data_IF_474218883018
#
_entry.id   IF_474218883018
#
_cell.length_a   1.000
_cell.length_b   1.000
_cell.length_c   1.000
_cell.angle_alpha   90.00
_cell.angle_beta   90.00
_cell.angle_gamma   90.00
#
_symmetry.space_group_name_H-M   'P 1'
#
loop_
_entity.id
_entity.type
_entity.pdbx_description
1 polymer ?
#
# COMPACT_ATOMS: atom_id res chain seq x y z
N UNK A 1 23.13 -52.82 18.48
CA UNK A 1 23.08 -51.12 18.48
C UNK A 1 22.66 -50.91 16.74
N UNK A 2 21.71 -50.41 16.39
CA UNK A 2 21.02 -50.20 15.52
C UNK A 2 21.42 -48.60 15.00
N UNK A 3 21.62 -48.27 13.85
CA UNK A 3 22.00 -47.02 13.43
C UNK A 3 21.10 -46.38 13.10
N UNK A 4 21.05 -45.24 13.91
CA UNK A 4 19.92 -44.22 13.87
C UNK A 4 19.91 -43.37 12.18
N UNK A 5 19.41 -44.05 11.08
CA UNK A 5 19.76 -43.18 9.87
C UNK A 5 19.01 -42.03 10.12
N UNK A 6 19.60 -41.02 10.27
CA UNK A 6 18.89 -39.86 9.83
C UNK A 6 18.30 -39.64 8.72
N UNK A 7 16.95 -39.10 8.79
CA UNK A 7 16.44 -39.21 7.59
C UNK A 7 16.58 -38.19 7.15
N UNK A 8 17.33 -38.38 6.28
CA UNK A 8 17.46 -37.36 4.80
C UNK A 8 16.26 -36.63 4.54
N UNK A 9 16.12 -35.05 4.94
CA UNK A 9 15.07 -34.45 4.67
C UNK A 9 14.86 -34.70 2.97
N UNK A 10 13.23 -35.12 3.08
CA UNK A 10 12.68 -35.24 1.30
C UNK A 10 13.52 -33.96 0.51
N UNK A 11 14.17 -33.92 -0.85
CA UNK A 11 14.77 -33.38 -1.48
C UNK A 11 13.45 -32.57 -1.83
N UNK A 12 13.56 -30.92 -1.55
CA UNK A 12 12.33 -30.76 -2.09
C UNK A 12 12.57 -30.45 -3.65
N UNK A 13 11.50 -30.72 -4.29
CA UNK A 13 10.98 -30.12 -5.93
C UNK A 13 11.76 -29.00 -6.17
N UNK A 14 12.47 -28.85 -7.31
CA UNK A 14 12.62 -27.65 -8.03
C UNK A 14 11.07 -26.96 -8.10
N UNK A 15 11.64 -25.54 -7.98
CA UNK A 15 10.18 -24.44 -7.77
C UNK A 15 9.63 -24.93 -9.57
N UNK A 16 8.47 -25.29 -9.75
CA UNK A 16 8.03 -25.17 -11.03
C UNK A 16 6.64 -23.53 -11.32
N UNK A 17 7.08 -22.74 -12.05
CA UNK A 17 6.11 -21.85 -12.14
C UNK A 17 4.33 -22.39 -12.67
N UNK A 18 3.61 -22.10 -12.26
CA UNK A 18 2.35 -22.20 -12.61
C UNK A 18 1.47 -24.14 -12.18
N UNK A 19 2.96 -24.36 -11.09
CA UNK A 19 2.43 -26.05 -10.24
C UNK A 19 1.29 -25.78 -9.58
N UNK A 20 1.36 -26.90 -8.97
CA UNK A 20 -0.10 -27.05 -7.79
C UNK A 20 0.25 -25.78 -6.87
N UNK A 21 2.10 -25.79 -6.49
CA UNK A 21 1.95 -24.82 -5.22
C UNK A 21 1.90 -23.62 -5.68
N UNK A 22 2.32 -23.18 -6.82
CA UNK A 22 1.77 -21.47 -7.00
C UNK A 22 0.69 -21.47 -7.11
N UNK A 23 0.00 -22.13 -7.99
CA UNK A 23 -2.09 -22.10 -7.92
C UNK A 23 -2.03 -21.42 -6.31
N UNK A 24 -1.80 -22.63 -5.45
CA UNK A 24 -2.42 -22.55 -4.67
C UNK A 24 -2.05 -20.98 -3.55
N UNK A 25 -0.80 -20.88 -4.02
CA UNK A 25 -0.37 -19.50 -3.10
C UNK A 25 -1.75 -18.18 -4.16
N UNK A 26 -1.45 -18.23 -5.87
CA UNK A 26 -2.01 -17.28 -6.31
C UNK A 26 -3.73 -17.20 -5.75
N UNK A 27 -4.38 -18.21 -5.53
CA UNK A 27 -5.74 -18.64 -4.70
C UNK A 27 -5.84 -18.07 -3.13
N UNK A 28 -4.83 -18.63 -2.84
CA UNK A 28 -5.09 -17.78 -1.14
C UNK A 28 -4.46 -16.05 -1.32
N UNK A 29 -4.29 -16.09 -2.12
CA UNK A 29 -3.43 -14.43 -2.46
C UNK A 29 -4.96 -13.78 -2.42
N UNK A 30 -5.94 -13.85 -3.50
CA UNK A 30 -6.71 -13.91 -4.06
C UNK A 30 -7.83 -13.98 -2.91
N UNK A 31 -8.38 -15.14 -2.39
CA UNK A 31 -9.50 -15.11 -1.15
C UNK A 31 -8.86 -14.30 0.04
N UNK A 32 -7.49 -14.42 0.22
CA UNK A 32 -7.43 -13.20 1.53
C UNK A 32 -7.17 -12.07 1.26
N UNK A 33 -7.06 -11.42 0.10
CA UNK A 33 -7.46 -10.39 -0.39
C UNK A 33 -9.02 -9.82 0.26
N UNK A 34 -9.72 -10.90 -0.82
CA UNK A 34 -11.28 -10.69 -0.58
C UNK A 34 -11.47 -10.29 0.55
N UNK A 35 -11.10 -11.42 1.78
CA UNK A 35 -11.66 -11.84 3.00
C UNK A 35 -11.61 -10.62 3.91
N UNK A 36 -9.91 -9.62 3.68
CA UNK A 36 -9.63 -8.74 3.81
C UNK A 36 -10.45 -7.20 4.13
N UNK A 37 -10.74 -7.14 2.38
CA UNK A 37 -11.40 -5.86 1.87
C UNK A 37 -12.67 -6.24 2.76
N UNK A 38 -13.88 -7.80 2.86
CA UNK A 38 -14.84 -8.01 3.69
C UNK A 38 -14.61 -7.76 5.03
N UNK A 39 -13.46 -7.79 5.76
CA UNK A 39 -13.37 -7.46 6.84
C UNK A 39 -13.42 -5.84 7.52
N UNK A 40 -12.68 -5.78 6.23
CA UNK A 40 -12.68 -3.74 6.70
C UNK A 40 -13.86 -3.19 6.39
N UNK A 41 -15.03 -4.04 5.59
CA UNK A 41 -16.18 -3.05 5.38
C UNK A 41 -16.86 -3.76 6.34
N UNK A 42 -16.80 -4.84 7.43
CA UNK A 42 -17.72 -5.62 8.29
C UNK A 42 -17.27 -5.34 9.66
N UNK A 43 -16.28 -5.43 9.63
CA UNK A 43 -15.57 -5.75 11.54
C UNK A 43 -15.31 -3.89 11.98
N UNK A 44 -15.70 -4.02 13.04
CA UNK A 44 -14.69 -2.65 13.71
C UNK A 44 -13.59 -2.46 13.73
N UNK A 45 -13.59 -0.47 13.44
CA UNK A 45 -12.22 0.01 13.47
C UNK A 45 -11.09 -0.62 14.55
N UNK A 46 -11.46 -1.30 15.23
CA UNK A 46 -9.97 -1.95 16.68
C UNK A 46 -9.65 -3.36 15.91
N UNK A 47 -10.61 -4.46 15.12
CA UNK A 47 -9.80 -5.77 14.49
C UNK A 47 -10.00 -5.07 13.45
N UNK A 48 -10.16 -4.62 12.57
CA UNK A 48 -9.40 -3.64 11.22
C UNK A 48 -7.87 -3.12 11.68
N UNK A 49 -7.81 -2.70 12.73
CA UNK A 49 -6.10 -1.92 13.10
C UNK A 49 -5.38 -3.19 13.36
N UNK A 50 -6.28 -4.33 14.32
CA UNK A 50 -5.64 -5.56 14.79
C UNK A 50 -4.89 -5.74 13.52
N UNK A 51 -5.60 -6.33 12.81
CA UNK A 51 -5.10 -7.15 11.70
C UNK A 51 -4.51 -6.35 10.88
N UNK A 52 -4.34 -5.50 10.33
CA UNK A 52 -3.67 -4.69 10.16
C UNK A 52 -2.16 -4.84 10.39
N UNK A 53 -2.10 -4.27 11.46
CA UNK A 53 -0.66 -4.61 12.75
C UNK A 53 -0.41 -6.12 12.49
N UNK A 54 -0.87 -6.92 12.59
CA UNK A 54 -0.72 -8.53 12.62
C UNK A 54 -0.22 -8.59 11.25
N UNK A 55 -0.74 -8.47 10.12
CA UNK A 55 -0.25 -8.14 8.89
C UNK A 55 1.56 -7.99 8.47
N UNK A 56 1.24 -6.82 9.18
CA UNK A 56 2.95 -5.91 9.61
C UNK A 56 3.58 -6.35 10.09
N UNK A 57 3.06 -7.05 11.61
CA UNK A 57 4.40 -7.97 12.21
C UNK A 57 5.19 -9.22 11.19
N UNK A 58 3.80 -9.48 10.59
CA UNK A 58 3.95 -11.12 10.40
C UNK A 58 5.42 -10.66 8.99
N UNK A 59 4.77 -9.67 8.25
CA UNK A 59 5.51 -8.93 6.93
C UNK A 59 6.96 -8.41 7.79
N UNK A 60 7.54 -7.84 8.51
CA UNK A 60 8.72 -7.42 9.18
C UNK A 60 9.03 -8.57 10.03
N UNK A 61 8.90 -10.06 10.44
CA UNK A 61 9.16 -10.62 10.65
C UNK A 61 9.76 -11.94 9.23
N UNK A 62 8.73 -11.32 8.71
CA UNK A 62 9.81 -12.54 7.15
C UNK A 62 10.99 -11.65 6.82
N UNK A 63 10.58 -10.54 6.18
CA UNK A 63 11.84 -10.02 5.90
C UNK A 63 13.33 -9.04 6.52
N UNK A 64 12.87 -9.12 7.63
CA UNK A 64 13.83 -9.07 8.49
C UNK A 64 14.46 -10.18 9.45
N UNK A 65 13.84 -11.31 9.61
CA UNK A 65 14.19 -12.40 9.48
C UNK A 65 15.04 -13.18 8.37
N UNK A 66 14.89 -12.73 7.15
CA UNK A 66 15.30 -13.29 6.08
C UNK A 66 17.06 -12.68 5.77
N UNK A 67 16.37 -11.06 6.01
CA UNK A 67 17.68 -10.72 5.61
C UNK A 67 18.92 -10.84 6.67
N UNK A 68 18.68 -10.82 7.92
CA UNK A 68 19.40 -11.56 9.01
C UNK A 68 20.15 -13.04 8.80
N UNK A 69 19.12 -13.94 8.18
CA UNK A 69 20.12 -14.97 7.46
C UNK A 69 20.94 -14.95 6.32
N UNK A 70 20.64 -14.09 5.38
CA UNK A 70 20.64 -13.91 4.11
C UNK A 70 22.08 -12.81 3.87
N UNK A 71 22.29 -11.59 4.91
CA UNK A 71 23.41 -11.39 4.83
C UNK A 71 24.68 -11.39 4.72
N UNK A 72 25.76 -11.05 4.09
CA UNK A 72 26.78 -11.73 3.63
C UNK A 72 27.54 -10.41 3.17
N UNK A 73 28.40 -9.98 4.00
CA UNK A 73 28.81 -9.18 3.93
C UNK A 73 30.13 -8.94 2.90
N UNK A 74 30.24 -10.48 2.40
CA UNK A 74 31.55 -10.67 1.58
C UNK A 74 30.47 -10.28 0.18
N UNK A 75 29.67 -10.56 -0.35
CA UNK A 75 28.65 -10.98 -1.31
C UNK A 75 27.65 -9.52 -1.50
N UNK A 76 27.79 -8.65 -1.53
CA UNK A 76 26.74 -7.27 -1.21
C UNK A 76 25.82 -7.07 -2.29
N UNK A 77 26.63 -7.79 -2.94
CA UNK A 77 25.35 -7.90 -5.02
C UNK A 77 24.13 -8.74 -4.93
N UNK A 78 24.40 -9.18 -4.09
CA UNK A 78 23.31 -10.74 -3.59
C UNK A 78 22.75 -10.73 -2.58
N UNK A 79 22.89 -9.98 -1.55
CA UNK A 79 22.67 -9.58 -0.10
C UNK A 79 22.04 -8.64 0.54
N UNK A 80 22.96 -7.80 -0.32
CA UNK A 80 21.98 -6.47 0.28
C UNK A 80 20.24 -6.36 -0.34
N UNK A 81 19.24 -6.01 0.60
CA UNK A 81 17.53 -5.73 0.11
C UNK A 81 17.94 -4.73 -0.59
N UNK A 82 18.24 -4.32 -1.75
CA UNK A 82 18.44 -3.00 -3.14
C UNK A 82 17.34 -3.68 -4.03
N UNK A 83 16.99 -4.40 -4.14
CA UNK A 83 15.55 -4.69 -5.30
C UNK A 83 14.94 -3.88 -4.58
N UNK A 84 13.73 -3.29 -6.12
CA UNK A 84 12.86 -2.53 -5.43
C UNK A 84 11.62 -2.72 -4.42
N UNK A 85 11.40 -4.37 -5.25
CA UNK A 85 10.97 -5.60 -4.38
C UNK A 85 10.43 -5.73 -3.30
N UNK A 86 12.26 -5.46 -2.49
CA UNK A 86 12.70 -5.75 -1.24
C UNK A 86 12.50 -4.53 -0.03
N UNK A 87 12.32 -3.41 -0.63
CA UNK A 87 12.06 -2.18 -0.41
C UNK A 87 10.18 -1.62 0.06
N UNK A 88 9.10 -2.52 -0.41
CA UNK A 88 8.18 -2.61 -0.46
C UNK A 88 7.59 -3.30 0.79
N UNK A 89 8.33 -4.04 1.42
CA UNK A 89 7.41 -5.01 2.90
C UNK A 89 7.71 -3.69 3.59
N UNK A 90 8.98 -2.96 3.58
CA UNK A 90 9.04 -1.73 4.65
C UNK A 90 8.50 -0.65 4.41
N UNK A 91 7.99 -0.38 3.33
CA UNK A 91 6.73 0.89 2.86
C UNK A 91 5.69 0.41 3.10
N UNK A 92 4.84 -1.20 3.46
CA UNK A 92 3.60 -1.65 3.37
C UNK A 92 3.73 -1.66 4.80
N UNK A 93 4.72 -2.33 6.07
CA UNK A 93 5.00 -2.31 7.47
C UNK A 93 4.56 -0.94 7.73
N UNK A 94 5.51 0.08 7.48
CA UNK A 94 5.40 1.44 7.89
C UNK A 94 4.33 2.08 7.45
N UNK A 95 3.62 1.85 6.55
CA UNK A 95 2.17 2.37 6.10
C UNK A 95 1.33 2.01 6.79
N UNK A 96 1.13 0.57 7.63
CA UNK A 96 0.31 0.47 8.22
C UNK A 96 0.81 0.77 9.98
N UNK A 97 1.94 1.06 10.63
CA UNK A 97 2.36 1.50 11.77
C UNK A 97 1.73 2.83 11.59
N UNK A 98 2.42 3.43 10.98
CA UNK A 98 2.61 5.05 11.14
C UNK A 98 1.15 6.10 10.77
N UNK A 99 0.25 4.74 9.58
CA UNK A 99 -0.68 5.62 8.37
C UNK A 99 -0.05 6.78 8.02
N UNK A 100 1.07 7.44 7.30
CA UNK A 100 1.65 7.93 6.91
C UNK A 100 1.11 7.39 5.36
N UNK A 101 1.03 9.09 4.71
CA UNK A 101 0.47 8.86 3.39
C UNK A 101 1.40 8.46 2.19
N UNK A 102 2.65 9.12 2.66
CA UNK A 102 3.75 8.58 1.52
C UNK A 102 4.15 6.99 1.61
N UNK A 103 4.18 6.38 2.60
CA UNK A 103 4.42 4.82 3.12
C UNK A 103 2.99 4.25 2.23
N UNK A 104 2.12 5.34 2.54
CA UNK A 104 1.13 4.48 1.71
C UNK A 104 0.66 4.59 0.30
N UNK A 105 1.12 5.53 -0.31
CA UNK A 105 1.57 5.74 -1.59
C UNK A 105 2.50 4.51 -2.23
N UNK A 106 3.75 4.37 -1.72
CA UNK A 106 4.28 3.34 -2.02
C UNK A 106 4.18 1.86 -2.29
N UNK A 107 3.07 1.94 -1.29
CA UNK A 107 2.67 -0.02 -0.58
C UNK A 107 1.75 0.18 -1.85
N UNK A 108 0.61 1.20 -2.25
CA UNK A 108 -0.20 0.99 -3.41
C UNK A 108 0.50 0.92 -4.80
N UNK A 109 1.65 1.84 -5.13
CA UNK A 109 2.06 1.26 -6.56
C UNK A 109 3.00 0.10 -6.37
N UNK A 110 4.15 0.33 -5.91
CA UNK A 110 5.11 -1.09 -5.87
C UNK A 110 3.79 -2.50 -5.26
N UNK A 111 3.25 -2.74 -3.98
CA UNK A 111 2.96 -3.41 -3.90
C UNK A 111 1.49 -4.25 -5.31
N UNK A 112 1.01 -3.30 -5.79
CA UNK A 112 0.04 -3.52 -6.31
C UNK A 112 0.68 -3.81 -8.12
N UNK A 113 1.77 -3.61 -8.25
CA UNK A 113 2.40 -3.67 -9.60
C UNK A 113 3.82 -4.80 -9.51
N UNK A 114 4.52 -4.34 -8.79
CA UNK A 114 5.59 -4.99 -8.28
C UNK A 114 5.46 -6.18 -7.55
N UNK A 115 4.79 -6.05 -6.57
CA UNK A 115 4.88 -7.49 -5.95
C UNK A 115 3.57 -8.35 -6.53
N UNK A 116 2.71 -7.73 -7.37
CA UNK A 116 1.57 -8.95 -8.24
C UNK A 116 2.70 -9.96 -9.28
N UNK A 117 3.63 -8.96 -10.03
CA UNK A 117 4.27 -9.19 -11.10
C UNK A 117 5.30 -10.54 -10.28
N UNK A 118 5.79 -9.94 -9.37
CA UNK A 118 6.55 -11.19 -8.64
C UNK A 118 5.67 -12.30 -8.31
N UNK A 119 4.87 -12.12 -8.57
CA UNK A 119 3.56 -13.10 -7.55
C UNK A 119 3.15 -14.19 -9.38
N UNK A 120 3.12 -13.43 -10.62
CA UNK A 120 2.56 -13.88 -11.52
C UNK A 120 3.73 -14.53 -12.15
N UNK A 121 4.92 -14.29 -12.15
CA UNK A 121 6.15 -14.57 -13.07
C UNK A 121 7.34 -14.33 -11.99
N UNK A 122 7.54 -15.43 -10.83
CA UNK A 122 8.15 -15.69 -9.79
C UNK A 122 9.82 -15.63 -10.39
N UNK A 123 10.73 -14.91 -10.03
CA UNK A 123 12.07 -15.42 -10.30
C UNK A 123 12.70 -15.84 -9.40
N UNK A 124 12.23 -16.71 -9.16
CA UNK A 124 12.42 -17.79 -7.79
C UNK A 124 13.36 -19.00 -8.18
N UNK A 125 14.68 -18.94 -7.82
CA UNK A 125 15.51 -19.79 -8.23
C UNK A 125 15.73 -20.98 -7.28
N UNK A 126 14.82 -21.25 -6.88
CA UNK A 126 14.88 -22.11 -5.07
C UNK A 126 14.24 -23.51 -5.52
N UNK A 127 13.83 -24.43 -4.17
CA UNK A 127 13.07 -24.98 -4.05
C UNK A 127 11.86 -24.94 -3.98
N UNK A 128 10.74 -25.42 -4.27
CA UNK A 128 9.05 -25.89 -3.95
C UNK A 128 8.58 -25.71 -2.77
N UNK A 129 7.74 -25.38 -2.44
CA UNK A 129 7.16 -25.99 -1.53
C UNK A 129 7.40 -27.03 -0.37
N UNK A 130 8.39 -26.92 0.89
CA UNK A 130 7.89 -26.17 1.75
C UNK A 130 9.34 -25.33 1.88
N UNK A 131 9.97 -25.69 0.78
CA UNK A 131 11.42 -24.72 1.04
C UNK A 131 11.64 -23.34 1.69
N UNK A 132 12.55 -23.46 1.98
CA UNK A 132 12.69 -21.53 2.92
C UNK A 132 12.79 -20.58 1.91
N UNK A 133 12.83 -20.53 0.95
CA UNK A 133 13.05 -19.44 -0.18
C UNK A 133 12.13 -19.62 -0.88
N UNK A 134 10.77 -20.75 -1.32
CA UNK A 134 9.67 -20.58 -1.57
C UNK A 134 9.13 -19.76 -0.15
N UNK A 135 9.18 -20.34 0.71
CA UNK A 135 8.24 -19.55 1.91
C UNK A 135 8.22 -18.05 2.32
N UNK A 136 9.66 -17.87 2.00
CA UNK A 136 10.11 -16.26 2.26
C UNK A 136 9.68 -15.40 0.68
N UNK A 137 10.35 -15.97 -0.17
CA UNK A 137 9.57 -14.87 -1.38
C UNK A 137 8.07 -15.14 -1.53
N UNK A 138 6.83 -16.03 -1.60
CA UNK A 138 5.80 -15.86 -1.31
C UNK A 138 5.14 -15.03 -0.25
N UNK A 139 5.71 -15.50 0.96
CA UNK A 139 5.27 -14.70 1.93
C UNK A 139 5.40 -12.82 1.71
N UNK A 140 6.68 -12.36 1.56
CA UNK A 140 6.76 -11.29 1.58
C UNK A 140 5.97 -10.87 0.75
N UNK A 141 5.97 -11.30 -0.66
CA UNK A 141 4.77 -10.63 -1.67
C UNK A 141 3.22 -10.64 -1.86
N UNK A 142 3.10 -11.80 -0.99
CA UNK A 142 1.67 -11.50 -0.47
C UNK A 142 1.37 -11.18 0.26
N UNK A 143 2.17 -10.71 1.13
CA UNK A 143 1.87 -9.89 2.74
C UNK A 143 1.41 -8.45 2.32
N UNK A 144 2.66 -8.00 1.41
CA UNK A 144 2.79 -6.86 0.97
C UNK A 144 1.29 -6.57 0.03
N UNK A 145 0.90 -7.57 -0.45
CA UNK A 145 -0.60 -7.20 -1.59
C UNK A 145 -1.28 -7.42 -0.72
N UNK A 146 -1.48 -7.99 0.43
CA UNK A 146 -2.93 -7.65 1.02
C UNK A 146 -2.78 -6.62 2.17
N UNK A 147 -2.04 -6.06 2.38
CA UNK A 147 -1.68 -4.63 2.99
C UNK A 147 -2.14 -3.91 2.23
N UNK A 148 -1.31 -3.42 0.40
CA UNK A 148 -2.11 -2.54 -0.31
C UNK A 148 -3.28 -3.07 -0.80
N UNK A 149 -4.07 -3.88 -0.04
CA UNK A 149 -5.75 -3.82 -0.73
C UNK A 149 -6.44 -3.59 0.53
N UNK A 150 -5.70 -3.85 1.68
CA UNK A 150 -6.74 -3.64 2.70
C UNK A 150 -6.53 -1.78 3.34
N UNK A 151 -5.46 -1.31 2.82
CA UNK A 151 -5.31 -0.42 2.77
C UNK A 151 -6.18 0.84 1.77
N UNK A 152 -6.15 0.12 0.59
CA UNK A 152 -6.82 1.18 -0.36
C UNK A 152 -8.48 0.88 -0.84
N UNK A 153 -8.71 -0.53 -0.10
CA UNK A 153 -10.34 -1.07 -0.75
C UNK A 153 -10.90 -1.00 0.92
N UNK A 154 -10.19 -1.92 1.76
CA UNK A 154 -10.77 -1.85 3.12
C UNK A 154 -10.68 -0.16 3.86
N UNK A 155 -9.94 0.05 4.22
CA UNK A 155 -9.40 1.48 4.70
C UNK A 155 -9.56 3.08 4.00
N UNK A 156 -10.03 2.74 2.56
CA UNK A 156 -10.81 3.74 1.43
C UNK A 156 -9.30 4.57 1.64
N UNK A 157 -8.01 4.00 1.59
CA UNK A 157 -6.85 5.15 1.14
C UNK A 157 -6.61 5.40 -0.18
N UNK A 158 -7.22 5.80 -0.79
CA UNK A 158 -7.12 6.14 -2.30
C UNK A 158 -6.00 6.87 -2.77
N UNK A 159 -4.87 6.49 -3.52
CA UNK A 159 -4.04 7.24 -4.31
C UNK A 159 -4.66 8.64 -5.00
N UNK A 160 -4.01 9.28 -5.45
CA UNK A 160 -4.18 10.85 -6.23
C UNK A 160 -2.59 10.86 -6.98
N UNK A 161 -3.17 12.08 -7.73
CA UNK A 161 -1.89 12.39 -8.85
C UNK A 161 -0.11 13.29 -7.90
N UNK A 162 -0.79 13.34 -6.82
CA UNK A 162 0.75 13.90 -6.00
C UNK A 162 1.31 12.87 -5.76
N UNK A 163 0.51 11.62 -5.11
CA UNK A 163 1.02 9.99 -4.63
C UNK A 163 1.41 9.56 -6.07
N UNK A 164 1.22 9.97 -6.96
CA UNK A 164 1.84 8.65 -8.24
C UNK A 164 2.98 9.94 -8.84
N UNK A 165 3.14 11.22 -8.59
CA UNK A 165 4.60 11.47 -8.70
C UNK A 165 5.60 11.48 -7.86
N UNK A 166 5.00 11.53 -6.77
CA UNK A 166 5.99 11.13 -5.44
C UNK A 166 6.44 9.50 -5.44
N UNK A 167 5.67 8.95 -5.49
CA UNK A 167 6.39 7.35 -5.89
C UNK A 167 7.02 6.77 -6.94
N UNK A 168 6.89 7.94 -8.49
CA UNK A 168 7.72 8.11 -9.68
C UNK A 168 9.16 8.35 -9.37
N UNK A 169 8.73 9.54 -8.07
CA UNK A 169 10.56 10.03 -8.24
C UNK A 169 10.89 9.45 -6.92
N UNK A 170 10.13 8.65 -6.24
CA UNK A 170 10.90 7.51 -5.08
C UNK A 170 11.69 6.33 -5.40
N UNK A 171 10.97 6.16 -7.15
CA UNK A 171 10.97 5.22 -7.57
C UNK A 171 12.82 5.20 -8.49
N UNK A 172 12.71 6.57 -9.14
CA UNK A 172 13.79 7.10 -9.46
C UNK A 172 14.93 7.13 -8.56
N UNK A 173 14.70 7.72 -7.39
CA UNK A 173 15.98 8.17 -6.34
C UNK A 173 16.11 6.98 -5.92
N UNK A 174 15.58 5.40 -6.27
CA UNK A 174 16.41 4.25 -5.64
C UNK A 174 16.74 3.66 -6.93
N UNK A 175 16.77 3.70 -7.94
CA UNK A 175 17.35 3.51 -8.86
C UNK A 175 19.12 4.29 -8.95
N UNK A 176 18.85 5.19 -8.55
CA UNK A 176 20.62 5.76 -8.59
C UNK A 176 21.51 5.33 -7.43
N UNK A 177 21.38 4.70 -6.26
CA UNK A 177 22.70 3.48 -5.55
C UNK A 177 21.87 2.34 -5.72
N UNK A 178 20.66 1.52 -6.18
CA UNK A 178 21.25 0.65 -7.00
C UNK A 178 22.06 0.63 -7.85
N UNK A 179 22.09 0.94 -9.13
CA UNK A 179 23.17 1.10 -10.10
C UNK A 179 24.41 1.61 -9.94
N UNK A 180 24.91 2.29 -8.50
CA UNK A 180 26.11 2.50 -8.02
C UNK A 180 26.47 1.21 -7.52
N UNK A 181 25.42 0.25 -6.69
CA UNK A 181 26.20 -0.86 -5.75
C UNK A 181 26.17 -1.78 -7.28
N UNK A 182 25.14 -1.96 -8.42
CA UNK A 182 25.66 -3.07 -9.93
C UNK A 182 26.88 -2.64 -10.36
N UNK A 183 27.22 -1.72 -10.65
CA UNK A 183 28.63 -1.15 -11.40
C UNK A 183 29.62 -1.42 -10.42
N UNK A 184 29.39 -1.34 -8.94
CA UNK A 184 30.44 -1.90 -7.79
C UNK A 184 30.46 -2.77 -7.53
N UNK A 185 29.90 -3.65 -7.53
CA UNK A 185 29.72 -4.99 -6.99
C UNK A 185 29.41 -6.09 -8.16
N UNK A 186 29.39 -5.80 -9.14
CA UNK A 186 28.89 -6.60 -10.28
C UNK A 186 27.32 -7.03 -10.12
N UNK A 187 26.55 -6.26 -8.85
CA UNK A 187 25.48 -6.70 -9.09
C UNK A 187 24.24 -6.90 -10.43
N UNK A 188 22.86 -6.92 -9.98
CA UNK A 188 21.79 -6.31 -10.99
C UNK A 188 20.76 -6.01 -10.25
N UNK A 189 20.67 -5.16 -9.38
CA UNK A 189 19.38 -5.02 -9.11
C UNK A 189 18.80 -3.67 -9.80
N UNK A 190 17.12 -4.38 -9.60
CA UNK A 190 16.71 -3.58 -10.33
C UNK A 190 16.51 -4.39 -12.13
N UNK A 191 17.10 -5.30 -12.44
CA UNK A 191 17.68 -5.35 -13.64
C UNK A 191 17.77 -4.85 -14.46
N UNK A 192 18.85 -3.90 -13.85
CA UNK A 192 18.89 -2.94 -14.75
C UNK A 192 20.16 -3.15 -15.73
N UNK A 193 21.09 -3.77 -15.46
CA UNK A 193 22.32 -4.37 -16.40
C UNK A 193 21.82 -5.51 -17.47
N UNK A 194 20.68 -6.65 -17.02
CA UNK A 194 20.49 -7.18 -17.56
C UNK A 194 19.21 -8.11 -17.17
N UNK A 195 19.03 -8.63 -18.06
CA UNK A 195 17.61 -9.62 -17.40
C UNK A 195 17.76 -10.29 -16.74
N UNK A 196 16.49 -11.02 -15.94
CA UNK A 196 16.56 -12.06 -15.49
C UNK A 196 16.86 -13.34 -15.88
N UNK A 197 17.72 -14.64 -15.78
CA UNK A 197 17.55 -15.39 -16.05
C UNK A 197 16.51 -16.52 -16.43
N UNK A 198 15.27 -16.17 -15.71
CA UNK A 198 14.38 -16.84 -15.04
C UNK A 198 13.09 -15.96 -16.53
N UNK A 199 12.18 -16.72 -16.97
CA UNK A 199 11.27 -16.15 -17.81
C UNK A 199 10.43 -14.81 -17.31
N UNK A 200 10.28 -13.60 -17.87
CA UNK A 200 10.07 -12.70 -16.98
C UNK A 200 9.02 -11.53 -18.36
N UNK A 201 8.23 -10.71 -17.90
CA UNK A 201 7.91 -9.54 -19.00
C UNK A 201 8.72 -8.93 -19.67
N UNK A 202 9.98 -8.67 -18.77
CA UNK A 202 11.32 -7.93 -19.17
C UNK A 202 10.99 -8.53 -20.86
N UNK A 203 11.03 -10.09 -20.92
CA UNK A 203 11.97 -10.52 -22.40
C UNK A 203 10.91 -10.09 -23.60
N UNK A 204 9.67 -9.89 -23.33
CA UNK A 204 9.10 -8.97 -24.42
C UNK A 204 9.35 -7.10 -24.67
N UNK A 205 10.39 -7.23 -24.13
CA UNK A 205 10.54 -5.13 -24.32
C UNK A 205 11.84 -4.72 -25.13
N UNK A 206 12.65 -6.15 -25.93
CA UNK A 206 13.89 -6.01 -26.48
C UNK A 206 15.00 -5.99 -25.44
N UNK A 207 15.82 -5.64 -26.71
CA UNK A 207 17.46 -6.04 -25.99
C UNK A 207 17.98 -4.81 -25.06
N UNK A 208 18.82 -4.60 -24.06
CA UNK A 208 19.36 -3.80 -22.76
C UNK A 208 20.00 -2.44 -24.47
N UNK A 209 19.78 -1.33 -24.13
CA UNK A 209 19.12 -0.68 -22.73
C UNK A 209 17.77 -0.20 -23.24
N UNK A 210 17.11 -1.06 -24.43
CA UNK A 210 15.70 -0.27 -25.03
C UNK A 210 14.75 -0.85 -23.79
N UNK A 211 14.96 -2.20 -22.82
CA UNK A 211 13.85 -2.43 -22.28
C UNK A 211 13.49 -1.83 -21.01
N UNK A 212 14.47 -1.07 -20.45
CA UNK A 212 14.53 0.18 -19.51
C UNK A 212 13.34 1.27 -19.85
N UNK A 213 14.00 1.80 -21.27
CA UNK A 213 12.85 2.97 -21.27
C UNK A 213 11.48 2.02 -21.68
N UNK A 214 11.25 1.22 -22.06
CA UNK A 214 9.84 -0.05 -22.24
C UNK A 214 9.15 -0.07 -20.77
N UNK A 215 10.05 -0.23 -19.69
CA UNK A 215 9.76 -0.83 -18.52
C UNK A 215 9.51 0.87 -17.81
N UNK A 216 10.35 1.67 -17.99
CA UNK A 216 10.15 3.02 -17.62
C UNK A 216 9.00 3.22 -18.12
N UNK A 217 8.18 3.47 -19.22
CA UNK A 217 6.98 3.75 -20.13
C UNK A 217 6.16 2.99 -19.61
N UNK A 218 6.21 1.78 -19.11
CA UNK A 218 5.21 0.51 -18.60
C UNK A 218 4.65 0.67 -17.41
N UNK A 219 5.87 1.01 -16.71
CA UNK A 219 5.64 1.86 -15.25
C UNK A 219 4.44 3.21 -15.10
N UNK A 220 5.40 4.14 -15.45
CA UNK A 220 4.43 5.48 -15.73
C UNK A 220 3.11 5.47 -16.65
N UNK A 221 2.91 4.57 -17.10
CA UNK A 221 1.36 4.18 -17.92
C UNK A 221 0.88 3.60 -17.04
N UNK A 222 1.08 2.46 -16.43
CA UNK A 222 0.11 1.42 -15.66
C UNK A 222 -0.15 2.07 -14.23
N UNK A 223 0.79 2.60 -13.76
CA UNK A 223 0.42 3.65 -12.50
C UNK A 223 -0.40 5.13 -12.59
N UNK A 224 -0.39 5.29 -13.86
CA UNK A 224 -1.12 6.13 -14.09
C UNK A 224 -2.88 5.45 -14.52
N UNK A 225 -2.61 4.41 -14.99
CA UNK A 225 -3.98 3.73 -15.46
C UNK A 225 -4.73 3.47 -14.04
N UNK A 226 -4.14 3.08 -12.99
CA UNK A 226 -4.33 2.56 -11.35
C UNK A 226 -4.60 3.51 -11.18
N UNK A 227 -4.27 4.49 -11.20
CA UNK A 227 -4.20 6.26 -10.50
C UNK A 227 -5.76 6.77 -10.53
N UNK A 228 -6.06 6.57 -12.02
CA UNK A 228 -7.51 7.25 -12.96
C UNK A 228 -8.48 6.66 -12.23
N UNK A 229 -9.25 5.85 -11.96
CA UNK A 229 -10.41 5.86 -11.29
C UNK A 229 -10.60 6.42 -9.70
N UNK A 230 -9.64 6.52 -9.01
CA UNK A 230 -9.52 7.70 -7.53
C UNK A 230 -9.66 9.39 -7.91
N UNK A 231 -9.64 9.31 -9.00
CA UNK A 231 -9.20 11.25 -9.27
C UNK A 231 -10.16 11.48 -9.91
N UNK A 232 -10.91 10.68 -10.81
CA UNK A 232 -11.82 11.48 -11.97
C UNK A 232 -13.42 11.66 -10.65
N UNK A 233 -13.99 12.42 -10.81
CA UNK A 233 -15.21 12.88 -10.20
C UNK A 233 -16.19 11.84 -10.79
N UNK A 234 -17.40 10.81 -10.19
CA UNK A 234 -18.19 10.13 -10.95
C UNK A 234 -18.56 11.16 -12.05
N UNK A 235 -18.96 10.46 -13.12
CA UNK A 235 -20.04 10.49 -14.55
C UNK A 235 -21.18 10.99 -13.94
N UNK A 236 -21.72 12.05 -13.54
CA UNK A 236 -23.15 12.18 -13.20
C UNK A 236 -23.26 13.25 -12.22
N UNK A 237 -22.46 14.14 -11.86
CA UNK A 237 -22.20 15.49 -10.88
C UNK A 237 -22.62 16.80 -11.74
N UNK A 238 -23.66 16.22 -12.65
CA UNK A 238 -24.38 17.81 -13.46
C UNK A 238 -24.85 18.71 -12.55
N UNK A 239 -23.62 19.71 -12.53
CA UNK A 239 -24.20 21.38 -12.20
C UNK A 239 -25.98 21.89 -12.04
N UNK A 240 -26.56 20.93 -11.05
CA UNK A 240 -27.61 21.86 -10.80
C UNK A 240 -27.27 23.38 -10.11
N UNK A 241 -26.62 24.31 -11.59
CA UNK A 241 -26.91 26.06 -11.73
C UNK A 241 -28.35 26.03 -11.17
N UNK A 242 -28.23 26.66 -9.22
CA UNK A 242 -29.47 27.15 -9.30
C UNK A 242 -28.87 28.89 -9.06
N UNK A 243 -29.85 29.84 -9.31
CA UNK A 243 -29.27 31.16 -9.36
C UNK A 243 -29.67 31.88 -8.27
N UNK A 244 -28.57 31.82 -7.12
CA UNK A 244 -29.15 32.38 -5.97
C UNK A 244 -29.93 33.77 -6.46
N UNK A 245 -31.27 34.25 -6.38
CA UNK A 245 -32.01 35.18 -5.94
C UNK A 245 -31.59 36.21 -5.10
N UNK A 246 -30.60 37.37 -5.87
CA UNK A 246 -30.37 38.48 -4.32
C UNK A 246 -31.81 38.71 -3.97
N UNK A 247 -32.30 38.83 -2.70
CA UNK A 247 -33.13 39.73 -2.22
C UNK A 247 -32.26 40.32 -1.37
N UNK A 248 -32.07 41.29 -2.06
CA UNK A 248 -31.55 42.71 -1.27
C UNK A 248 -32.37 43.59 -0.98
N UNK A 249 -33.58 43.67 -0.17
CA UNK A 249 -34.94 44.50 0.48
C UNK A 249 -34.80 44.59 1.81
N UNK A 250 -33.81 45.54 2.06
CA UNK A 250 -34.21 46.65 3.29
C UNK A 250 -34.62 46.40 5.02
N UNK A 251 -33.97 46.39 5.65
CA UNK A 251 -34.55 46.82 7.02
C UNK A 251 -35.69 47.76 7.17
N UNK A 252 -36.65 46.62 7.58
CA UNK A 252 -37.62 47.63 8.88
C UNK A 252 -37.66 47.32 10.16
N UNK A 253 -37.21 48.21 11.10
CA UNK A 253 -37.12 48.72 12.00
C UNK A 253 -38.66 48.58 12.79
N UNK A 254 -38.30 47.80 13.92
CA UNK A 254 -40.02 47.60 14.47
C UNK A 254 -40.44 49.12 15.24
N UNK A 255 -41.69 49.36 15.38
CA UNK A 255 -42.33 50.93 15.75
C UNK A 255 -42.18 50.91 17.16
N UNK A 256 -42.01 52.39 17.97
CA UNK A 256 -41.84 51.95 19.34
C UNK A 256 -43.10 52.55 19.72
N UNK A 257 -43.47 51.68 21.15
CA UNK A 257 -44.31 51.18 21.63
C UNK A 257 -44.96 53.26 22.21
N UNK A 258 -46.78 52.67 22.80
CA UNK A 258 -47.16 54.51 22.81
C UNK A 258 -46.51 54.65 24.55
N UNK A 259 -46.65 55.86 24.81
CA UNK A 259 -46.46 56.70 26.22
C UNK A 259 -47.93 56.81 27.28
N UNK A 260 -47.17 56.50 28.39
CA UNK A 260 -48.24 57.50 29.31
C UNK A 260 -49.59 58.00 28.92
N UNK A 261 -50.52 57.76 29.88
CA UNK A 261 -51.86 58.39 30.29
C UNK A 261 -51.43 58.10 32.02
N UNK A 262 -51.94 59.78 32.22
CA UNK A 262 -51.88 59.40 34.29
C UNK A 262 -53.33 59.53 34.83
N UNK A 263 -52.93 58.76 35.27
CA UNK A 263 -53.78 58.99 36.74
C UNK A 263 -54.10 57.82 38.48
N UNK A 264 -54.41 58.43 38.79
CA UNK A 264 -54.50 57.28 40.25
C UNK A 264 -53.05 57.27 41.28
N UNK A 265 -52.84 57.72 42.53
CA UNK A 265 -52.07 57.48 43.26
C UNK A 265 -52.92 56.78 44.46
N UNK A 266 -52.73 56.20 45.42
CA UNK A 266 -52.09 55.07 46.06
C UNK A 266 -52.88 54.76 46.83
N UNK A 267 -51.92 53.17 47.96
CA UNK A 267 -51.21 53.69 48.89
C UNK A 267 -50.03 52.69 49.26
N UNK A 268 -49.06 53.11 50.27
CA UNK A 268 -48.03 52.67 50.76
C UNK A 268 -48.29 51.02 51.34
N UNK A 269 -46.71 50.72 52.30
CA UNK A 269 -46.10 49.56 52.39
C UNK A 269 -46.56 48.85 53.41
N UNK A 270 -45.84 48.20 54.77
CA UNK A 270 -43.95 47.21 54.42
C UNK A 270 -44.09 46.14 54.47
N UNK A 271 -42.64 45.99 54.73
CA UNK A 271 -42.11 45.46 55.63
C UNK A 271 -40.80 43.65 54.78
N UNK A 272 -39.63 44.44 55.91
CA UNK A 272 -38.91 42.92 55.75
C UNK A 272 -37.67 42.76 54.41
N UNK A 273 -36.61 42.93 54.60
CA UNK A 273 -35.16 42.95 55.72
C UNK A 273 -34.72 41.45 55.82
N UNK A 274 -33.83 41.23 54.72
CA UNK A 274 -32.43 40.83 55.61
C UNK A 274 -32.79 39.80 56.07
N UNK A 275 -32.44 37.93 55.35
CA UNK A 275 -31.90 36.71 56.10
C UNK A 275 -31.01 36.30 55.25
#
# INVERSE_FOLDING_TARGET
MPRVHAAVPPATSVFLPWGTSHLTVLTLTVLGAIGLVELARRGDARTVRASGLVLAGALALVTLGYQVVAFDPAHPGTTLPLQLSDLAPYAAAWAVVSGHRWATALTYYWGLTLSVQALLTPALGGGDFPAPSFLVFFADHVLVVWIAVLLTWGLRRHPTWHDYRFALLATVCWAVPAQVVNVLAGANYGYLDHKPETASLLDLLGPWPWYLLAEAALVVGVWALITLPWVRPPAGSGRSWSPRRRSSARSASPPPGPADDPAASPPSPPHGRSG
#
